data_IF_946737261292
#
_entry.id   IF_946737261292
#
_cell.length_a   1.000
_cell.length_b   1.000
_cell.length_c   1.000
_cell.angle_alpha   90.00
_cell.angle_beta   90.00
_cell.angle_gamma   90.00
#
_symmetry.space_group_name_H-M   'P 1'
#
loop_
_entity.id
_entity.type
_entity.pdbx_description
1 polymer ?
#
# COMPACT_ATOMS: atom_id res chain seq x y z
N UNK A 1 -0.67 -65.18 -26.28
CA UNK A 1 -0.50 -66.22 -25.56
C UNK A 1 -1.06 -65.42 -24.24
N UNK A 2 -2.52 -65.77 -23.93
CA UNK A 2 -3.07 -66.73 -23.68
C UNK A 2 -3.04 -66.90 -21.84
N UNK A 3 -3.73 -67.01 -21.35
CA UNK A 3 -5.24 -67.13 -21.02
C UNK A 3 -5.99 -66.21 -19.93
N UNK A 4 -7.02 -65.96 -19.40
CA UNK A 4 -8.19 -66.69 -19.45
C UNK A 4 -8.29 -67.53 -17.72
N UNK A 5 -9.37 -66.79 -16.96
CA UNK A 5 -9.92 -67.95 -15.89
C UNK A 5 -10.84 -66.73 -15.24
N UNK A 6 -11.89 -66.29 -15.39
CA UNK A 6 -13.25 -67.10 -14.63
C UNK A 6 -13.40 -67.55 -13.04
N UNK A 7 -14.11 -66.29 -12.93
CA UNK A 7 -15.54 -67.09 -11.83
C UNK A 7 -15.59 -67.24 -10.11
N UNK A 8 -15.87 -66.99 -9.48
CA UNK A 8 -17.12 -67.17 -8.98
C UNK A 8 -17.89 -66.07 -7.43
N UNK A 9 -19.03 -66.42 -8.02
CA UNK A 9 -20.20 -65.72 -6.70
C UNK A 9 -20.22 -66.40 -5.53
N UNK A 10 -20.24 -65.21 -4.69
CA UNK A 10 -20.32 -65.81 -2.83
C UNK A 10 -20.88 -64.22 -2.23
N UNK A 11 -22.07 -64.41 -2.58
CA UNK A 11 -23.57 -63.87 -1.07
C UNK A 11 -22.55 -62.69 -0.21
N UNK A 12 -23.81 -62.13 0.20
CA UNK A 12 -24.62 -61.01 1.61
C UNK A 12 -23.98 -61.00 2.70
N UNK A 13 -23.64 -59.70 2.79
CA UNK A 13 -24.10 -59.66 4.29
C UNK A 13 -24.01 -58.42 4.52
N UNK A 14 -25.62 -57.64 5.16
CA UNK A 14 -26.12 -56.90 5.58
C UNK A 14 -24.96 -56.23 6.68
N UNK A 15 -24.44 -54.59 6.34
CA UNK A 15 -23.66 -53.87 7.21
C UNK A 15 -24.21 -52.62 7.52
N UNK A 16 -25.04 -53.06 8.14
CA UNK A 16 -25.91 -51.53 8.61
C UNK A 16 -24.81 -50.51 9.78
N UNK A 17 -24.02 -49.42 8.58
CA UNK A 17 -22.86 -49.04 9.50
C UNK A 17 -23.53 -47.14 9.94
N UNK A 18 -23.77 -46.79 10.78
CA UNK A 18 -24.58 -45.07 11.12
C UNK A 18 -24.00 -44.09 10.14
N UNK A 19 -24.91 -43.95 9.47
CA UNK A 19 -24.65 -42.60 8.46
C UNK A 19 -24.00 -41.24 9.50
N UNK A 20 -22.59 -41.03 9.49
CA UNK A 20 -22.18 -39.89 10.19
C UNK A 20 -22.04 -38.77 9.14
N UNK A 21 -24.15 -38.24 9.32
CA UNK A 21 -24.30 -36.89 8.86
C UNK A 21 -23.08 -36.33 9.79
N UNK A 22 -22.17 -35.23 9.25
CA UNK A 22 -21.76 -34.05 9.52
C UNK A 22 -23.03 -33.20 10.07
N UNK A 23 -23.33 -32.82 10.96
CA UNK A 23 -23.74 -31.80 11.79
C UNK A 23 -23.48 -30.86 11.17
N UNK A 24 -24.24 -29.97 10.13
CA UNK A 24 -23.94 -27.88 9.84
C UNK A 24 -23.72 -27.66 11.30
N UNK A 25 -23.13 -27.12 12.08
CA UNK A 25 -23.28 -26.17 12.87
C UNK A 25 -24.58 -25.50 12.84
N UNK A 26 -26.17 -25.81 13.14
CA UNK A 26 -26.50 -24.74 13.11
C UNK A 26 -26.52 -22.88 13.32
N UNK A 27 -25.98 -22.37 12.56
CA UNK A 27 -25.19 -20.92 12.96
C UNK A 27 -26.92 -20.61 13.19
N UNK A 28 -26.87 -19.99 14.48
CA UNK A 28 -27.73 -18.93 14.89
C UNK A 28 -28.45 -17.49 14.11
N UNK A 29 -29.70 -17.54 13.71
CA UNK A 29 -30.14 -16.82 12.71
C UNK A 29 -30.57 -15.52 14.04
N UNK A 30 -31.06 -14.48 12.75
CA UNK A 30 -32.17 -13.10 13.56
C UNK A 30 -33.66 -13.87 13.90
N UNK A 31 -33.83 -15.27 12.96
CA UNK A 31 -34.96 -15.28 13.14
C UNK A 31 -35.19 -16.54 14.93
N UNK A 32 -33.89 -16.84 15.14
CA UNK A 32 -33.90 -17.88 16.38
C UNK A 32 -34.08 -16.71 16.96
N UNK A 33 -33.63 -15.96 17.35
CA UNK A 33 -33.49 -14.50 18.23
C UNK A 33 -34.95 -13.91 18.52
N UNK A 34 -35.59 -13.56 17.85
CA UNK A 34 -36.79 -13.20 17.45
C UNK A 34 -37.55 -14.01 17.81
N UNK A 35 -37.76 -15.65 17.46
CA UNK A 35 -38.42 -16.68 18.22
C UNK A 35 -38.46 -16.77 19.78
N UNK A 36 -37.07 -16.74 20.38
CA UNK A 36 -36.90 -17.13 21.73
C UNK A 36 -37.90 -15.72 22.44
N UNK A 37 -37.21 -14.32 21.80
CA UNK A 37 -37.64 -13.17 22.57
C UNK A 37 -39.17 -12.72 21.94
N UNK A 38 -40.10 -13.33 21.87
CA UNK A 38 -41.42 -13.11 21.39
C UNK A 38 -41.29 -11.95 20.56
N UNK A 39 -40.63 -11.34 19.69
CA UNK A 39 -40.55 -10.18 19.11
C UNK A 39 -40.34 -10.43 17.38
N UNK A 40 -40.67 -9.58 16.61
CA UNK A 40 -40.49 -9.56 15.56
C UNK A 40 -38.80 -9.60 15.09
N UNK A 41 -38.80 -9.96 13.63
CA UNK A 41 -37.49 -9.55 12.89
C UNK A 41 -37.02 -9.07 12.64
N UNK A 42 -38.12 -7.44 12.67
CA UNK A 42 -37.50 -6.43 12.05
C UNK A 42 -36.86 -5.22 13.55
N UNK A 43 -37.91 -5.85 14.94
CA UNK A 43 -37.18 -5.34 16.04
C UNK A 43 -36.19 -5.70 16.47
N UNK A 44 -35.70 -7.11 16.49
CA UNK A 44 -34.29 -7.78 16.43
C UNK A 44 -33.02 -6.50 15.65
N UNK A 45 -33.63 -6.43 14.22
CA UNK A 45 -32.52 -6.24 13.15
C UNK A 45 -32.39 -4.55 14.00
N UNK A 46 -33.28 -3.89 14.00
CA UNK A 46 -33.31 -2.82 14.67
C UNK A 46 -32.20 -2.34 16.22
N UNK A 47 -32.46 -3.33 16.89
CA UNK A 47 -32.16 -3.60 18.06
C UNK A 47 -30.65 -3.63 18.25
N UNK A 48 -30.18 -5.00 16.89
CA UNK A 48 -28.70 -5.26 16.71
C UNK A 48 -28.21 -3.72 16.17
N UNK A 49 -28.48 -3.15 15.70
CA UNK A 49 -27.99 -1.81 14.61
C UNK A 49 -28.26 -0.66 15.22
N UNK A 50 -28.58 -0.49 16.23
CA UNK A 50 -28.40 0.64 17.49
C UNK A 50 -30.00 1.07 16.25
N UNK A 51 -31.06 0.77 15.89
CA UNK A 51 -31.79 2.53 14.58
C UNK A 51 -32.74 2.17 16.13
N UNK A 52 -33.63 3.41 15.89
CA UNK A 52 -34.85 4.18 16.59
C UNK A 52 -36.07 2.64 16.04
N UNK A 53 -36.79 2.43 17.16
CA UNK A 53 -38.02 1.48 16.93
C UNK A 53 -38.03 0.72 17.80
N UNK A 54 -37.45 0.60 18.75
CA UNK A 54 -37.21 -0.50 20.11
C UNK A 54 -36.75 0.13 21.12
N UNK A 55 -37.32 0.13 22.57
CA UNK A 55 -37.08 0.34 23.68
C UNK A 55 -35.36 -0.27 24.02
N UNK A 56 -34.68 0.87 24.71
CA UNK A 56 -33.75 0.39 25.54
C UNK A 56 -33.57 -0.57 26.10
N UNK A 57 -34.68 -1.42 27.08
CA UNK A 57 -34.95 -2.67 27.68
C UNK A 57 -35.12 -3.75 26.25
N UNK A 58 -35.76 -4.09 25.29
CA UNK A 58 -35.64 -4.55 24.24
C UNK A 58 -34.53 -4.80 23.68
N UNK A 59 -33.34 -3.36 23.23
CA UNK A 59 -32.43 -3.57 22.67
C UNK A 59 -31.20 -4.67 24.20
N UNK A 60 -31.55 -3.71 25.01
CA UNK A 60 -30.53 -4.86 26.25
C UNK A 60 -30.67 -6.17 26.03
N UNK A 61 -32.01 -6.69 25.93
CA UNK A 61 -32.31 -8.41 25.81
C UNK A 61 -31.85 -8.97 24.52
N UNK A 62 -31.80 -7.92 23.53
CA UNK A 62 -31.37 -8.61 22.09
C UNK A 62 -30.43 -8.97 21.99
N UNK A 63 -29.22 -8.08 22.94
CA UNK A 63 -27.95 -8.13 22.81
C UNK A 63 -27.34 -9.58 23.71
N UNK A 64 -27.93 -9.38 25.31
CA UNK A 64 -27.59 -10.42 25.98
C UNK A 64 -27.76 -11.72 25.23
N UNK A 65 -29.12 -11.67 24.54
CA UNK A 65 -29.31 -13.27 23.54
C UNK A 65 -28.77 -13.32 22.52
N UNK A 66 -28.03 -12.74 21.64
CA UNK A 66 -27.15 -13.05 20.89
C UNK A 66 -26.22 -13.16 21.36
N UNK A 67 -24.77 -12.57 21.97
CA UNK A 67 -24.09 -12.50 23.16
C UNK A 67 -24.11 -14.17 23.53
N UNK A 68 -25.04 -14.58 24.09
CA UNK A 68 -25.53 -15.99 24.63
C UNK A 68 -25.38 -17.12 23.60
N UNK A 69 -25.96 -16.75 22.52
CA UNK A 69 -25.85 -17.60 21.49
C UNK A 69 -25.16 -17.73 20.66
N UNK A 70 -23.72 -16.73 20.57
CA UNK A 70 -22.46 -16.90 20.01
C UNK A 70 -23.43 -15.76 18.51
N UNK A 71 -24.62 -15.27 18.63
CA UNK A 71 -24.99 -14.46 17.64
C UNK A 71 -23.91 -13.47 16.86
N UNK A 72 -23.47 -13.77 15.67
CA UNK A 72 -22.81 -12.50 14.63
C UNK A 72 -23.70 -12.29 13.75
N UNK A 73 -24.15 -11.11 13.58
CA UNK A 73 -24.54 -10.66 12.64
C UNK A 73 -24.08 -11.06 11.08
N UNK A 74 -24.33 -11.38 10.35
CA UNK A 74 -23.87 -11.64 8.85
C UNK A 74 -23.52 -10.61 8.19
N UNK A 75 -22.04 -10.42 8.25
CA UNK A 75 -21.47 -9.08 7.53
C UNK A 75 -22.45 -8.48 5.91
N UNK A 76 -22.96 -9.43 5.59
CA UNK A 76 -23.49 -9.19 4.24
C UNK A 76 -24.63 -8.78 3.88
N UNK A 77 -25.44 -9.26 5.53
CA UNK A 77 -26.83 -8.59 6.05
C UNK A 77 -26.90 -7.32 6.67
N UNK A 78 -26.00 -6.86 7.32
CA UNK A 78 -25.16 -5.69 7.27
C UNK A 78 -25.25 -4.72 6.64
N UNK A 79 -24.52 -5.36 5.87
CA UNK A 79 -24.33 -4.11 4.49
C UNK A 79 -24.92 -4.25 3.56
N UNK A 80 -26.32 -4.82 3.63
CA UNK A 80 -27.53 -4.41 2.39
C UNK A 80 -28.46 -3.83 3.21
N UNK A 81 -28.28 -3.80 4.74
CA UNK A 81 -28.87 -3.21 5.42
C UNK A 81 -29.06 -1.57 5.88
N UNK A 82 -27.24 -1.22 5.41
CA UNK A 82 -26.53 0.04 5.64
C UNK A 82 -26.42 0.58 4.23
N UNK A 83 -26.60 -0.12 3.49
CA UNK A 83 -25.89 -0.03 2.01
C UNK A 83 -24.40 0.56 1.86
N UNK A 84 -23.87 0.15 2.84
CA UNK A 84 -22.09 -0.46 3.00
C UNK A 84 -21.58 -1.77 3.31
N UNK A 85 -20.62 -1.39 2.83
CA UNK A 85 -20.08 -2.95 3.01
C UNK A 85 -18.68 -2.58 4.13
N UNK A 86 -18.50 -1.28 4.58
CA UNK A 86 -17.36 -1.08 5.17
C UNK A 86 -16.18 -1.70 5.08
N UNK A 87 -15.63 -1.83 3.80
CA UNK A 87 -14.52 -2.03 3.24
C UNK A 87 -14.17 -1.06 2.42
N UNK A 88 -12.78 -0.89 2.44
CA UNK A 88 -12.28 -0.04 1.47
C UNK A 88 -11.30 -1.05 0.37
N UNK A 89 -10.95 -0.39 -0.79
CA UNK A 89 -10.27 -1.35 -2.20
C UNK A 89 -9.38 -0.53 -2.41
N UNK A 90 -8.24 -1.67 -2.54
CA UNK A 90 -6.50 -1.23 -2.87
C UNK A 90 -6.63 -2.10 -3.99
N UNK A 91 -6.00 -1.87 -5.11
CA UNK A 91 -5.50 -2.46 -6.33
C UNK A 91 -4.46 -1.74 -6.82
N UNK A 92 -3.31 -2.42 -6.53
CA UNK A 92 -1.71 -1.69 -7.38
C UNK A 92 -1.61 -2.97 -8.48
N UNK A 93 -1.11 -1.93 -9.48
CA UNK A 93 -0.76 -2.78 -10.88
C UNK A 93 1.19 -2.72 -10.98
N UNK A 94 1.88 -3.53 -9.89
CA UNK A 94 2.91 -4.08 -10.01
C UNK A 94 3.11 -5.52 -10.02
N UNK A 95 4.27 -5.39 -10.34
CA UNK A 95 5.11 -7.11 -10.43
C UNK A 95 4.82 -7.56 -8.73
N UNK A 96 3.86 -8.64 -8.49
CA UNK A 96 4.28 -9.04 -7.89
C UNK A 96 5.80 -9.71 -6.74
N UNK A 97 6.77 -9.79 -7.14
CA UNK A 97 7.81 -9.90 -6.55
C UNK A 97 8.33 -9.19 -6.25
N UNK A 98 8.16 -7.64 -6.78
CA UNK A 98 8.68 -6.24 -6.45
C UNK A 98 8.25 -5.91 -5.09
N UNK A 99 6.83 -6.10 -4.79
CA UNK A 99 5.79 -5.45 -3.80
C UNK A 99 6.13 -6.53 -2.36
N UNK A 100 6.80 -7.91 -3.07
CA UNK A 100 7.01 -8.77 -1.81
C UNK A 100 8.41 -8.37 -1.31
N UNK A 101 9.32 -7.17 -2.01
CA UNK A 101 10.55 -6.80 -1.13
C UNK A 101 9.84 -5.63 -1.25
N UNK A 102 9.59 -5.03 -1.67
CA UNK A 102 9.30 -3.46 -1.24
C UNK A 102 8.51 -2.92 -0.18
N UNK A 103 9.27 -2.19 0.74
CA UNK A 103 8.41 -1.91 2.35
C UNK A 103 7.48 -1.05 2.10
N UNK A 104 7.75 -0.35 1.11
CA UNK A 104 6.89 0.96 1.17
C UNK A 104 5.27 0.69 1.25
N UNK A 105 4.70 0.13 0.47
CA UNK A 105 3.13 -0.80 0.47
C UNK A 105 3.02 -1.03 1.60
N UNK A 106 3.84 -2.18 1.97
CA UNK A 106 3.66 -3.08 3.45
C UNK A 106 3.41 -1.90 4.56
N UNK A 107 4.31 -0.87 4.52
CA UNK A 107 4.24 0.57 5.65
C UNK A 107 3.08 1.00 5.75
N UNK A 108 2.50 1.70 4.47
CA UNK A 108 1.41 2.01 4.04
C UNK A 108 0.19 1.39 4.37
N UNK A 109 0.32 0.32 4.30
CA UNK A 109 -0.58 -0.64 4.51
C UNK A 109 -1.19 -0.71 6.04
N UNK A 110 -0.28 -1.07 6.76
CA UNK A 110 0.16 -0.99 8.31
C UNK A 110 -1.05 -0.01 8.36
N UNK A 111 -0.68 1.18 8.09
CA UNK A 111 -1.20 2.78 8.53
C UNK A 111 -2.69 2.76 8.22
N UNK A 112 -3.22 2.15 7.41
CA UNK A 112 -4.41 2.34 6.98
C UNK A 112 -4.82 1.00 7.46
N UNK A 113 -4.50 -0.10 7.70
CA UNK A 113 -4.67 -1.23 8.82
C UNK A 113 -5.22 -0.65 10.03
N UNK A 114 -4.70 0.37 10.85
CA UNK A 114 -4.40 0.95 11.74
C UNK A 114 -5.68 1.62 12.63
N UNK A 115 -6.31 3.04 11.13
CA UNK A 115 -7.31 3.33 11.17
C UNK A 115 -8.24 2.52 10.66
N UNK A 116 -8.05 1.59 10.03
CA UNK A 116 -9.52 0.64 9.57
C UNK A 116 -10.25 -0.16 11.23
N UNK A 117 -8.90 -0.72 11.87
CA UNK A 117 -9.18 -1.12 13.37
C UNK A 117 -9.79 -0.67 13.98
N UNK A 118 -9.64 1.15 14.25
CA UNK A 118 -10.71 2.16 15.29
C UNK A 118 -11.84 2.39 14.54
N UNK A 119 -12.30 2.20 13.30
CA UNK A 119 -13.27 2.22 12.38
C UNK A 119 -13.93 0.94 12.37
N UNK A 120 -13.91 0.04 12.88
CA UNK A 120 -14.41 -1.58 12.75
C UNK A 120 -15.16 -1.91 11.31
N UNK A 121 -13.81 -1.55 10.35
CA UNK A 121 -13.63 -1.57 8.99
C UNK A 121 -12.83 -2.23 8.27
N UNK A 122 -12.82 -2.96 7.05
CA UNK A 122 -11.99 -3.76 6.47
C UNK A 122 -11.30 -3.43 4.67
N UNK A 123 -9.90 -3.73 4.64
CA UNK A 123 -9.36 -3.85 3.25
C UNK A 123 -9.68 -4.82 2.79
N UNK A 124 -9.88 -4.58 1.02
CA UNK A 124 -9.84 -5.32 0.32
C UNK A 124 -8.73 -5.20 -0.54
N UNK A 125 -7.87 -6.16 -0.83
CA UNK A 125 -6.31 -5.56 -1.57
C UNK A 125 -6.76 -6.58 -2.28
N UNK A 126 -6.03 -6.01 -3.96
CA UNK A 126 -5.54 -7.12 -5.11
C UNK A 126 -4.28 -6.34 -6.01
N UNK A 127 -3.64 -7.40 -6.24
CA UNK A 127 -2.06 -7.12 -6.85
C UNK A 127 -2.75 -7.44 -8.28
N UNK A 128 -2.17 -6.72 -9.02
CA UNK A 128 -2.38 -7.11 -10.89
C UNK A 128 -1.22 -7.10 -11.54
N UNK A 129 -0.89 -7.99 -11.85
CA UNK A 129 0.98 -8.11 -12.69
C UNK A 129 1.15 -6.83 -13.71
N UNK A 130 0.10 -6.39 -14.37
CA UNK A 130 -0.11 -5.71 -15.67
C UNK A 130 -1.27 -4.41 -15.30
N UNK A 131 -0.29 -3.53 -15.84
CA UNK A 131 -0.96 -2.22 -15.77
C UNK A 131 -2.37 -2.57 -16.93
N UNK A 132 -3.35 -1.63 -16.56
CA UNK A 132 -4.98 -1.22 -17.03
C UNK A 132 -6.01 -2.85 -16.69
N UNK A 133 -5.02 -4.16 -15.76
CA UNK A 133 -6.13 -4.91 -15.29
C UNK A 133 -6.69 -4.54 -13.89
N UNK A 134 -5.80 -3.28 -13.31
CA UNK A 134 -6.25 -3.15 -12.33
C UNK A 134 -7.42 -1.82 -12.30
N UNK A 135 -7.93 -1.39 -13.45
CA UNK A 135 -9.39 -0.89 -14.14
C UNK A 135 -10.26 -1.69 -13.94
N UNK A 136 -10.33 -2.97 -14.69
CA UNK A 136 -10.64 -4.24 -14.58
C UNK A 136 -11.30 -4.66 -12.98
N UNK A 137 -10.58 -4.69 -12.32
CA UNK A 137 -10.71 -5.24 -10.92
C UNK A 137 -11.66 -3.83 -10.41
N UNK A 138 -10.90 -2.52 -10.36
CA UNK A 138 -11.96 -1.31 -9.58
C UNK A 138 -13.45 -1.32 -10.46
N UNK A 139 -13.44 -1.59 -11.47
CA UNK A 139 -14.89 -1.25 -12.23
C UNK A 139 -15.99 -2.38 -12.06
N UNK A 140 -14.82 -3.81 -11.82
CA UNK A 140 -15.78 -4.63 -11.20
C UNK A 140 -15.92 -4.70 -9.84
N UNK A 141 -15.30 -4.67 -8.69
CA UNK A 141 -15.32 -4.30 -7.52
C UNK A 141 -16.68 -3.09 -7.55
N UNK A 142 -16.31 -1.90 -7.80
CA UNK A 142 -17.37 -1.03 -7.71
C UNK A 142 -19.02 -1.10 -8.22
N UNK A 143 -19.56 -2.14 -9.25
CA UNK A 143 -20.40 -2.78 -9.91
C UNK A 143 -21.04 -3.66 -8.62
N UNK A 144 -20.15 -4.34 -8.14
CA UNK A 144 -20.65 -5.66 -7.13
C UNK A 144 -20.53 -5.25 -5.91
N UNK A 145 -20.59 -3.66 -5.75
CA UNK A 145 -20.68 -2.92 -4.23
C UNK A 145 -19.88 -3.67 -3.04
N UNK A 146 -18.35 -4.23 -3.29
CA UNK A 146 -17.31 -4.77 -2.73
C UNK A 146 -16.77 -3.94 -1.83
N UNK A 147 -17.01 -2.58 -2.31
CA UNK A 147 -16.25 -1.52 -1.61
C UNK A 147 -17.10 -0.30 -1.28
N UNK A 148 -16.37 0.58 -0.15
CA UNK A 148 -17.38 1.59 -0.32
C UNK A 148 -16.15 3.00 -0.78
N UNK A 149 -15.30 2.29 -0.79
CA UNK A 149 -14.28 3.64 -1.65
C UNK A 149 -13.46 2.98 -1.80
N UNK A 150 -11.89 3.53 -2.70
CA UNK A 150 -10.89 2.79 -3.07
C UNK A 150 -9.39 4.29 -2.52
N UNK A 151 -8.36 3.61 -2.54
CA UNK A 151 -6.93 4.24 -2.36
C UNK A 151 -6.28 3.92 -3.01
N UNK A 152 -5.66 5.32 -4.30
CA UNK A 152 -4.94 5.08 -5.69
C UNK A 152 -3.64 5.36 -5.21
N UNK A 153 -2.94 4.29 -5.58
CA UNK A 153 -1.25 4.66 -5.32
C UNK A 153 -0.39 4.55 -6.95
N UNK A 154 0.20 5.05 -7.08
CA UNK A 154 1.45 5.04 -8.35
C UNK A 154 0.03 6.06 -9.62
N UNK A 155 -0.02 7.06 -9.20
CA UNK A 155 -0.69 8.05 -10.43
C UNK A 155 0.38 7.84 -11.70
N UNK A 156 -0.56 7.70 -12.57
CA UNK A 156 -0.10 8.12 -14.22
C UNK A 156 -0.33 9.77 -14.55
N UNK A 157 0.61 9.92 -15.35
CA UNK A 157 -0.31 11.22 -16.37
C UNK A 157 -1.75 10.81 -17.04
N UNK A 158 -2.65 11.16 -17.32
CA UNK A 158 -4.25 10.87 -17.67
C UNK A 158 -4.66 9.79 -17.06
N UNK A 159 -4.61 9.34 -15.80
CA UNK A 159 -4.61 7.79 -15.40
C UNK A 159 -6.09 7.55 -15.27
N UNK A 160 -6.85 6.51 -16.17
CA UNK A 160 -8.03 6.42 -16.76
C UNK A 160 -8.95 6.09 -14.79
N UNK A 161 -8.06 5.54 -14.21
CA UNK A 161 -9.01 4.83 -12.83
C UNK A 161 -9.48 6.21 -12.05
N UNK A 162 -9.00 7.42 -12.29
CA UNK A 162 -9.63 8.55 -11.81
C UNK A 162 -11.09 9.16 -12.41
N UNK A 163 -11.08 9.00 -13.60
CA UNK A 163 -12.13 9.37 -14.54
C UNK A 163 -13.42 8.55 -14.15
N UNK A 164 -12.84 7.02 -14.13
CA UNK A 164 -13.66 5.68 -14.42
C UNK A 164 -14.48 5.66 -12.85
N UNK A 165 -13.65 6.17 -11.44
CA UNK A 165 -14.66 5.99 -10.55
C UNK A 165 -15.83 7.45 -10.26
N UNK A 166 -15.19 8.31 -10.92
CA UNK A 166 -15.92 9.42 -10.64
C UNK A 166 -17.38 9.11 -11.50
N UNK A 167 -17.65 8.18 -12.65
CA UNK A 167 -17.90 8.42 -13.62
C UNK A 167 -19.00 6.94 -12.85
N UNK A 168 -18.58 6.31 -12.62
CA UNK A 168 -19.31 5.09 -11.45
C UNK A 168 -20.19 5.84 -9.98
N UNK A 169 -19.58 6.93 -9.14
CA UNK A 169 -20.05 7.86 -8.01
C UNK A 169 -19.12 7.09 -7.28
N UNK A 170 -17.73 6.38 -7.22
CA UNK A 170 -17.30 5.55 -6.02
C UNK A 170 -16.58 6.54 -5.38
N UNK A 171 -16.02 7.04 -4.39
CA UNK A 171 -15.29 7.78 -3.80
C UNK A 171 -14.15 6.83 -4.00
N UNK A 172 -13.01 7.80 -4.31
CA UNK A 172 -11.77 7.63 -3.96
C UNK A 172 -10.63 8.82 -3.76
N UNK A 173 -9.37 8.24 -3.16
CA UNK A 173 -8.57 8.94 -2.39
C UNK A 173 -7.14 8.77 -3.43
N UNK A 174 -6.54 9.78 -3.93
CA UNK A 174 -5.25 9.83 -4.71
C UNK A 174 -3.99 10.01 -3.67
N UNK A 175 -3.46 9.33 -4.08
CA UNK A 175 -1.80 9.17 -2.62
C UNK A 175 -0.84 9.90 -4.19
N UNK A 176 -1.04 11.21 -4.38
CA UNK A 176 -0.76 11.99 -5.00
C UNK A 176 0.84 12.78 -4.69
N UNK A 177 1.75 13.72 -5.75
CA UNK A 177 2.65 14.83 -5.40
C UNK A 177 2.28 15.62 -6.52
N UNK A 178 0.91 15.99 -6.94
CA UNK A 178 -0.02 17.19 -7.31
C UNK A 178 -1.07 17.21 -6.69
N UNK A 179 -2.21 18.28 -7.23
CA UNK A 179 -3.35 18.78 -6.55
C UNK A 179 -4.41 19.62 -7.76
N UNK A 180 -4.48 18.68 -9.27
CA UNK A 180 -5.40 18.97 -10.26
C UNK A 180 -6.84 19.45 -9.50
N UNK A 181 -7.70 20.64 -9.85
CA UNK A 181 -8.58 21.25 -9.43
C UNK A 181 -9.55 19.81 -10.81
N UNK A 182 -9.80 18.72 -9.96
CA UNK A 182 -10.58 17.63 -10.35
C UNK A 182 -11.80 17.10 -9.81
N UNK A 183 -11.89 17.85 -8.44
CA UNK A 183 -12.47 17.19 -7.19
C UNK A 183 -13.10 15.52 -6.70
N UNK A 184 -11.16 15.14 -6.90
CA UNK A 184 -11.03 14.31 -6.45
C UNK A 184 -10.13 14.38 -4.99
N UNK A 185 -10.14 13.57 -4.14
CA UNK A 185 -9.94 13.59 -2.70
C UNK A 185 -8.38 13.18 -3.17
N UNK A 186 -7.46 14.40 -2.52
CA UNK A 186 -6.11 13.84 -2.28
C UNK A 186 -5.09 14.08 -1.80
N UNK A 187 -4.75 13.01 -1.20
CA UNK A 187 -3.21 13.29 -0.16
C UNK A 187 -2.15 13.12 -0.87
N UNK A 188 -1.76 14.53 -0.94
CA UNK A 188 -0.39 15.03 -1.62
C UNK A 188 0.92 14.93 -0.88
N UNK A 189 1.84 14.45 -1.17
CA UNK A 189 3.71 14.55 -0.85
C UNK A 189 3.96 15.74 -1.18
N UNK A 190 4.78 16.41 -0.25
CA UNK A 190 5.31 17.45 -0.81
C UNK A 190 6.98 17.01 -0.79
N UNK A 191 7.60 16.62 -2.07
CA UNK A 191 8.97 15.89 -2.64
C UNK A 191 9.79 17.30 -2.27
N UNK A 192 9.22 18.53 -2.80
CA UNK A 192 9.61 19.55 -2.76
C UNK A 192 10.71 19.78 -1.43
N UNK A 193 10.52 19.84 -0.25
CA UNK A 193 10.90 19.98 1.39
C UNK A 193 11.87 18.89 1.87
N UNK A 194 11.44 17.45 1.34
CA UNK A 194 12.07 16.31 1.06
C UNK A 194 13.30 16.53 0.05
N UNK A 195 13.31 16.57 -0.81
CA UNK A 195 14.25 16.70 -2.36
C UNK A 195 15.66 18.04 -1.53
N UNK A 196 14.66 19.32 -0.86
CA UNK A 196 15.58 20.11 -0.49
C UNK A 196 16.34 19.55 0.69
N UNK A 197 15.66 19.27 1.81
CA UNK A 197 16.40 18.56 2.84
C UNK A 197 17.79 17.90 2.56
N UNK A 198 17.00 16.64 1.67
CA UNK A 198 18.22 15.66 0.90
C UNK A 198 19.95 16.99 0.20
N UNK A 199 19.03 17.89 -0.21
CA UNK A 199 20.16 18.24 -1.17
C UNK A 199 21.50 19.70 -0.28
N UNK A 200 20.82 19.99 0.53
CA UNK A 200 21.45 20.65 1.53
C UNK A 200 22.23 19.85 2.53
N UNK A 201 21.60 18.88 2.73
CA UNK A 201 22.47 17.26 3.26
C UNK A 201 24.31 17.29 2.63
N UNK A 202 23.69 17.25 1.50
CA UNK A 202 24.78 17.07 0.52
C UNK A 202 25.55 18.27 0.21
N UNK A 203 25.10 19.01 0.07
CA UNK A 203 26.10 20.53 -0.15
C UNK A 203 26.72 20.98 0.96
N UNK A 204 26.34 20.69 2.29
CA UNK A 204 26.92 20.67 3.81
C UNK A 204 28.21 19.50 3.75
N UNK A 205 27.93 18.46 3.28
CA UNK A 205 29.16 17.15 3.22
C UNK A 205 30.22 17.85 1.39
N UNK A 206 29.46 18.56 1.19
CA UNK A 206 30.69 19.42 -0.59
C UNK A 206 30.41 18.98 -1.44
N UNK A 207 29.62 17.88 -1.96
CA UNK A 207 29.24 17.68 -2.53
C UNK A 207 28.66 18.15 -3.87
N UNK A 208 29.41 17.92 -4.99
CA UNK A 208 28.93 18.82 -5.89
C UNK A 208 28.27 18.00 -7.56
N UNK A 209 28.67 16.89 -7.75
CA UNK A 209 28.15 15.72 -8.59
C UNK A 209 27.39 14.71 -8.35
N UNK A 210 26.33 14.98 -8.40
CA UNK A 210 25.40 13.69 -7.79
C UNK A 210 24.66 12.84 -9.05
N UNK A 211 24.55 11.90 -8.45
CA UNK A 211 23.64 10.95 -9.41
C UNK A 211 22.54 10.49 -8.99
N UNK A 212 21.14 10.74 -9.48
CA UNK A 212 19.79 10.43 -9.11
C UNK A 212 19.58 9.05 -9.59
N UNK A 213 18.94 8.31 -9.55
CA UNK A 213 18.43 7.18 -9.85
C UNK A 213 17.44 7.12 -9.35
N UNK A 214 16.10 7.15 -10.77
CA UNK A 214 14.58 7.50 -9.90
C UNK A 214 13.84 5.62 -10.20
N UNK A 215 12.88 5.86 -9.88
CA UNK A 215 12.00 4.87 -10.18
C UNK A 215 11.21 5.23 -11.46
N UNK A 216 10.21 4.15 -11.87
CA UNK A 216 9.73 4.38 -13.64
C UNK A 216 9.26 5.79 -13.97
N UNK A 217 9.57 6.48 -14.76
CA UNK A 217 9.21 7.76 -14.89
C UNK A 217 7.96 7.86 -15.62
N UNK A 218 7.17 6.96 -15.88
CA UNK A 218 5.74 7.07 -16.13
C UNK A 218 5.29 7.37 -14.82
N UNK A 219 5.42 7.49 -13.71
CA UNK A 219 4.71 7.90 -12.39
C UNK A 219 4.67 9.60 -12.45
N UNK A 220 3.95 10.05 -12.34
CA UNK A 220 3.79 11.34 -11.72
C UNK A 220 4.95 11.65 -10.50
N UNK A 221 4.68 11.22 -9.58
CA UNK A 221 5.48 11.25 -8.02
C UNK A 221 7.18 11.41 -9.20
N UNK A 222 7.57 10.40 -9.50
CA UNK A 222 8.92 10.26 -9.97
C UNK A 222 9.58 11.47 -11.19
N UNK A 223 8.33 11.87 -12.13
CA UNK A 223 8.11 13.02 -12.81
C UNK A 223 8.93 14.18 -12.22
N UNK A 224 8.20 14.82 -11.12
CA UNK A 224 8.27 15.46 -9.99
C UNK A 224 9.58 15.83 -8.91
N UNK A 225 9.64 14.62 -8.94
CA UNK A 225 11.09 14.32 -8.09
C UNK A 225 12.47 14.45 -9.03
N UNK A 226 12.18 13.96 -10.21
CA UNK A 226 13.49 14.22 -10.71
C UNK A 226 13.53 15.78 -11.03
N UNK A 227 12.24 16.31 -11.85
CA UNK A 227 12.88 17.97 -11.91
C UNK A 227 12.96 18.93 -10.58
N UNK A 228 12.51 18.41 -9.71
CA UNK A 228 13.05 18.60 -8.14
C UNK A 228 14.18 18.40 -8.06
N UNK A 229 15.02 17.88 -8.03
CA UNK A 229 16.33 17.42 -7.90
C UNK A 229 17.15 18.25 -9.05
N UNK A 230 16.92 18.42 -9.96
CA UNK A 230 17.38 19.48 -11.16
C UNK A 230 17.59 20.47 -10.85
N UNK A 231 16.44 21.07 -10.39
CA UNK A 231 16.25 22.63 -10.22
C UNK A 231 16.63 22.94 -8.99
N UNK A 232 16.60 22.16 -7.96
CA UNK A 232 17.01 22.94 -6.49
C UNK A 232 19.13 22.35 -6.33
N UNK A 233 19.03 21.52 -7.31
CA UNK A 233 20.62 21.31 -7.34
C UNK A 233 21.14 22.35 -7.99
N UNK A 234 20.55 22.86 -8.85
CA UNK A 234 21.55 24.11 -9.88
C UNK A 234 21.14 25.05 -8.86
N UNK A 235 20.57 25.55 -7.77
CA UNK A 235 20.18 27.03 -7.11
C UNK A 235 21.16 26.34 -5.51
N UNK A 236 22.04 25.24 -5.59
CA UNK A 236 22.96 24.94 -4.45
C UNK A 236 24.38 24.28 -5.29
N UNK A 237 24.19 24.98 -6.36
CA UNK A 237 25.85 24.56 -7.05
C UNK A 237 26.25 23.15 -7.76
N UNK A 238 24.86 22.21 -7.17
CA UNK A 238 24.97 20.77 -7.37
C UNK A 238 24.56 20.53 -8.56
N UNK A 239 25.58 19.54 -9.39
CA UNK A 239 25.14 19.07 -10.82
C UNK A 239 24.76 17.58 -10.38
N UNK A 240 22.94 17.49 -10.79
CA UNK A 240 22.33 16.06 -10.68
C UNK A 240 22.23 15.80 -11.92
N UNK A 241 22.58 14.44 -12.42
CA UNK A 241 22.81 13.60 -13.16
C UNK A 241 21.44 12.47 -12.93
N UNK A 242 20.43 12.18 -14.15
CA UNK A 242 19.35 11.24 -13.84
C UNK A 242 19.88 10.19 -14.45
N UNK A 243 19.53 9.13 -13.43
CA UNK A 243 18.92 7.60 -14.39
C UNK A 243 18.06 7.17 -14.12
N UNK A 244 17.13 6.72 -15.19
CA UNK A 244 15.64 6.05 -14.49
C UNK A 244 16.02 4.32 -14.32
N UNK A 245 15.59 3.98 -13.38
CA UNK A 245 15.24 2.70 -12.72
C UNK A 245 13.87 2.68 -12.48
N UNK A 246 13.93 0.84 -12.13
CA UNK A 246 12.66 0.38 -12.17
C UNK A 246 12.01 -0.01 -10.45
N UNK A 247 12.82 0.37 -9.62
CA UNK A 247 12.74 -0.04 -7.76
C UNK A 247 13.06 -1.61 -7.78
N UNK A 248 13.72 -1.83 -8.47
CA UNK A 248 14.52 -3.47 -8.49
C UNK A 248 15.77 -3.25 -7.92
N UNK A 249 16.03 -4.10 -7.33
CA UNK A 249 17.25 -4.37 -6.91
C UNK A 249 18.43 -4.53 -8.22
N UNK A 250 17.89 -5.31 -8.96
CA UNK A 250 19.15 -5.21 -10.56
C UNK A 250 19.54 -4.24 -10.91
N UNK A 251 18.23 -3.49 -11.25
CA UNK A 251 18.14 -2.10 -12.00
C UNK A 251 19.40 -1.12 -10.71
N UNK A 252 18.64 -1.03 -9.11
CA UNK A 252 20.10 -0.14 -8.77
C UNK A 252 21.37 -0.76 -8.85
N UNK A 253 21.38 -1.91 -9.09
CA UNK A 253 22.89 -2.41 -8.88
C UNK A 253 23.19 -2.34 -10.71
N UNK A 254 22.68 -2.31 -12.06
CA UNK A 254 23.19 -1.95 -13.40
C UNK A 254 23.01 -0.49 -13.04
N UNK A 255 22.58 0.47 -12.86
CA UNK A 255 22.38 1.77 -13.06
C UNK A 255 23.95 1.91 -11.76
N UNK A 256 24.23 1.65 -10.96
CA UNK A 256 25.44 1.96 -9.96
C UNK A 256 26.66 1.62 -10.80
N UNK A 257 26.82 0.43 -11.16
CA UNK A 257 27.98 -0.43 -12.22
C UNK A 257 28.08 1.03 -13.62
N UNK A 258 26.87 1.56 -13.66
CA UNK A 258 27.05 2.65 -15.08
C UNK A 258 27.43 3.46 -14.73
N UNK A 259 26.94 4.37 -13.33
CA UNK A 259 27.20 5.51 -13.15
C UNK A 259 29.21 5.29 -12.46
N UNK A 260 29.34 4.45 -11.91
CA UNK A 260 30.74 4.01 -11.41
C UNK A 260 31.64 3.93 -12.46
N UNK A 261 31.60 3.34 -13.71
CA UNK A 261 32.23 2.90 -15.28
C UNK A 261 32.23 4.20 -15.71
N UNK A 262 31.38 5.45 -14.96
CA UNK A 262 31.38 6.98 -16.45
C UNK A 262 32.48 7.39 -16.28
N UNK A 263 33.84 8.50 -16.68
CA UNK A 263 34.53 9.67 -16.93
C UNK A 263 34.19 10.02 -15.66
N UNK A 264 33.57 10.69 -15.73
CA UNK A 264 32.89 11.93 -14.48
C UNK A 264 32.12 11.04 -13.48
N UNK A 265 32.70 10.27 -12.33
CA UNK A 265 31.83 10.09 -11.41
C UNK A 265 31.61 11.04 -10.49
N UNK A 266 30.56 10.88 -9.91
CA UNK A 266 29.92 11.71 -8.88
C UNK A 266 30.47 11.19 -7.59
N UNK A 267 30.39 12.15 -6.94
CA UNK A 267 30.88 11.57 -5.43
C UNK A 267 29.35 11.33 -4.39
N UNK A 268 28.18 11.37 -5.11
CA UNK A 268 27.38 10.85 -4.10
C UNK A 268 26.00 10.25 -4.99
N UNK A 269 25.40 9.64 -4.51
CA UNK A 269 24.32 8.55 -5.83
C UNK A 269 23.20 8.34 -4.69
N UNK A 270 21.77 9.10 -4.84
CA UNK A 270 20.59 9.13 -4.62
C UNK A 270 19.62 8.26 -4.93
N UNK A 271 19.34 7.14 -4.71
CA UNK A 271 18.51 6.14 -5.16
C UNK A 271 17.41 6.32 -4.86
N UNK A 272 16.03 5.74 -5.63
CA UNK A 272 14.74 6.34 -5.48
C UNK A 272 13.85 5.05 -4.66
N UNK A 273 14.85 4.15 -4.14
CA UNK A 273 14.38 3.55 -3.05
C UNK A 273 15.63 2.95 -2.05
N UNK A 274 15.13 2.22 -0.94
CA UNK A 274 15.94 1.31 0.15
C UNK A 274 16.62 0.06 -0.51
N UNK A 275 15.98 -0.68 -1.58
CA UNK A 275 15.88 -1.94 -2.20
C UNK A 275 17.79 -1.68 -2.93
N UNK A 276 17.20 -0.69 -4.17
CA UNK A 276 17.97 -0.23 -4.94
C UNK A 276 19.41 0.71 -4.18
N UNK A 277 19.23 0.90 -3.01
CA UNK A 277 20.74 1.54 -2.49
C UNK A 277 21.27 0.13 -1.67
N UNK A 278 20.64 -0.59 -1.13
CA UNK A 278 21.25 -2.04 -0.92
C UNK A 278 22.44 -2.31 -2.10
N UNK A 279 21.56 -2.46 -3.00
CA UNK A 279 22.04 -2.74 -4.00
C UNK A 279 23.58 -1.99 -4.83
N UNK A 280 23.37 -0.78 -4.87
CA UNK A 280 24.07 0.03 -4.82
C UNK A 280 25.61 0.42 -3.61
N UNK A 281 25.48 -0.08 -3.05
CA UNK A 281 26.38 -0.51 -1.41
C UNK A 281 26.78 -1.71 -1.60
N UNK A 282 26.40 -2.67 -2.32
CA UNK A 282 27.40 -4.26 -3.00
C UNK A 282 27.69 -3.77 -4.10
N UNK A 283 27.14 -3.04 -5.21
CA UNK A 283 28.05 -2.88 -6.42
C UNK A 283 29.37 -2.26 -5.93
N UNK A 284 28.83 -1.01 -5.34
CA UNK A 284 30.39 -0.38 -4.80
C UNK A 284 31.58 -1.19 -4.13
N UNK A 285 31.15 -1.93 -3.16
CA UNK A 285 31.93 -2.67 -2.72
C UNK A 285 32.44 -3.75 -3.51
N UNK A 286 32.10 -4.52 -4.43
CA UNK A 286 32.83 -5.29 -5.52
C UNK A 286 33.64 -4.52 -6.75
N UNK A 287 33.13 -3.12 -6.80
CA UNK A 287 34.10 -2.50 -7.91
C UNK A 287 35.17 -1.74 -7.06
N UNK A 288 35.12 -1.96 -6.02
CA UNK A 288 36.97 -2.01 -5.05
C UNK A 288 36.42 0.07 -4.41
N UNK A 289 34.97 0.89 -4.70
CA UNK A 289 34.72 1.86 -4.34
C UNK A 289 34.30 2.17 -2.68
N UNK A 290 35.29 2.35 -1.90
CA UNK A 290 34.55 2.95 -0.38
C UNK A 290 33.47 3.57 0.18
N UNK A 291 32.58 2.89 0.29
CA UNK A 291 31.43 3.97 1.00
C UNK A 291 31.70 4.30 2.75
N UNK A 292 31.56 5.10 3.03
CA UNK A 292 31.13 6.97 2.18
C UNK A 292 32.49 6.96 1.74
N UNK A 293 33.25 6.80 1.98
CA UNK A 293 34.88 7.86 1.64
C UNK A 293 34.84 8.47 0.34
N UNK A 294 34.63 7.56 -0.99
CA UNK A 294 34.80 7.57 -2.62
C UNK A 294 33.15 7.76 -2.94
N UNK A 295 32.32 7.49 -2.25
CA UNK A 295 31.37 7.29 -2.75
C UNK A 295 29.84 7.80 -1.68
N UNK A 296 29.18 8.42 -1.24
CA UNK A 296 27.94 8.75 -0.41
C UNK A 296 26.59 7.75 -1.36
N UNK A 297 26.27 7.10 -0.42
CA UNK A 297 24.89 6.62 -0.79
C UNK A 297 23.75 7.32 -0.18
N UNK A 298 22.49 7.59 -0.66
CA UNK A 298 21.58 7.97 0.13
C UNK A 298 20.47 7.42 -0.36
N UNK A 299 19.42 6.75 0.05
CA UNK A 299 17.62 6.10 0.15
C UNK A 299 16.94 7.14 0.22
N UNK A 300 16.03 7.24 -0.89
CA UNK A 300 14.68 7.62 -0.96
C UNK A 300 13.91 7.37 0.24
N UNK A 301 13.50 6.04 0.45
CA UNK A 301 12.69 5.51 1.83
C UNK A 301 13.80 5.06 2.45
N UNK A 302 13.32 4.64 3.91
CA UNK A 302 14.06 4.26 4.95
C UNK A 302 13.20 2.98 5.43
N UNK A 303 13.54 1.82 5.33
CA UNK A 303 13.47 0.76 5.94
C UNK A 303 14.32 -0.12 6.85
N UNK A 304 14.28 -0.91 7.30
CA UNK A 304 14.90 -1.91 8.09
C UNK A 304 16.22 -2.33 7.56
N UNK A 305 16.17 -2.24 5.94
CA UNK A 305 17.21 -3.03 5.08
C UNK A 305 18.36 -1.71 5.05
N UNK A 306 17.79 -0.36 5.22
CA UNK A 306 18.56 0.85 5.50
C UNK A 306 19.28 0.81 6.48
N UNK A 307 19.29 0.46 7.85
CA UNK A 307 19.36 -0.09 9.47
C UNK A 307 20.50 -1.05 8.98
N UNK A 308 20.13 -2.25 8.60
CA UNK A 308 20.83 -3.40 8.24
C UNK A 308 22.07 -3.34 8.11
N UNK A 309 22.00 -2.76 6.76
CA UNK A 309 23.17 -2.34 5.45
C UNK A 309 24.82 -1.95 6.55
N UNK A 310 25.71 -2.77 5.98
CA UNK A 310 26.84 -2.27 6.24
C UNK A 310 27.59 -1.56 5.11
N UNK A 311 28.39 -0.07 5.32
CA UNK A 311 27.53 1.34 5.89
C UNK A 311 25.71 0.77 6.44
N UNK A 312 25.35 1.23 7.88
CA UNK A 312 23.94 1.81 7.50
C UNK A 312 23.73 3.01 6.34
N UNK A 313 22.74 2.96 5.57
CA UNK A 313 22.41 3.80 4.69
C UNK A 313 21.61 4.92 5.08
N UNK A 314 22.14 5.77 4.96
CA UNK A 314 21.34 7.17 4.80
C UNK A 314 20.01 7.32 4.25
N UNK A 315 19.25 7.70 4.76
CA UNK A 315 17.81 7.40 3.98
C UNK A 315 17.09 8.67 4.41
N UNK A 316 15.45 8.76 3.57
CA UNK A 316 14.73 9.79 4.07
C UNK A 316 13.10 8.81 4.57
N UNK A 317 12.95 9.02 6.13
CA UNK A 317 12.12 8.07 6.75
C UNK A 317 10.77 9.26 5.87
N UNK A 318 9.95 8.56 4.87
CA UNK A 318 8.61 9.26 4.58
C UNK A 318 7.64 9.16 5.10
N UNK A 319 7.67 8.97 6.53
CA UNK A 319 6.55 8.52 7.10
C UNK A 319 5.10 7.93 6.69
N UNK A 320 5.45 6.94 6.13
CA UNK A 320 4.56 5.59 5.00
C UNK A 320 3.65 5.35 5.80
N UNK A 321 3.55 4.79 7.35
CA UNK A 321 2.61 4.37 7.76
C UNK A 321 1.22 5.79 8.59
N UNK A 322 1.87 6.89 8.67
CA UNK A 322 1.13 8.07 8.80
C UNK A 322 0.52 8.36 7.75
N UNK A 323 1.03 8.44 6.35
CA UNK A 323 0.48 8.33 5.26
C UNK A 323 -0.58 7.38 4.68
N UNK A 324 -0.44 6.20 5.31
CA UNK A 324 -1.43 5.12 5.02
C UNK A 324 -2.47 5.51 6.01
N UNK A 325 -2.09 5.91 6.90
CA UNK A 325 -3.72 6.58 8.29
C UNK A 325 -4.71 7.65 7.62
N UNK A 326 -3.73 8.47 7.15
CA UNK A 326 -3.67 9.98 6.74
C UNK A 326 -4.92 9.78 5.40
N UNK A 327 -4.52 8.30 4.45
CA UNK A 327 -5.11 8.53 3.27
C UNK A 327 -6.86 7.76 3.56
N UNK A 328 -6.58 6.44 4.55
CA UNK A 328 -7.97 5.68 4.94
C UNK A 328 -8.67 6.85 5.64
N UNK A 329 -8.25 7.77 6.57
CA UNK A 329 -9.26 8.95 7.42
C UNK A 329 -9.47 9.73 6.04
N UNK A 330 -9.18 10.20 5.44
CA UNK A 330 -9.77 11.01 3.95
C UNK A 330 -10.42 10.31 3.27
N UNK A 331 -10.41 9.34 2.87
CA UNK A 331 -11.46 8.45 2.29
C UNK A 331 -13.10 8.47 2.90
N UNK A 332 -12.84 8.09 4.31
CA UNK A 332 -14.09 8.07 4.79
C UNK A 332 -14.83 9.40 4.91
N UNK A 333 -14.29 10.15 4.93
CA UNK A 333 -14.57 12.03 4.73
C UNK A 333 -15.40 11.71 3.71
N UNK A 334 -14.67 11.71 2.81
CA UNK A 334 -15.12 11.80 0.89
C UNK A 334 -16.30 10.80 1.17
N UNK A 335 -16.36 9.26 1.61
CA UNK A 335 -17.50 8.75 1.71
C UNK A 335 -18.33 8.95 2.66
N UNK A 336 -18.10 9.69 3.54
CA UNK A 336 -19.11 10.75 4.60
C UNK A 336 -19.82 11.92 3.94
N UNK A 337 -19.04 12.75 2.75
CA UNK A 337 -19.95 13.41 1.78
C UNK A 337 -19.43 15.04 1.49
N UNK A 338 -18.15 14.78 2.41
CA UNK A 338 -17.38 15.89 2.47
C UNK A 338 -16.37 16.09 0.79
N UNK A 339 -16.23 16.69 0.11
CA UNK A 339 -15.69 17.30 -1.13
C UNK A 339 -14.53 18.06 -0.95
N UNK A 340 -13.86 17.87 -2.10
CA UNK A 340 -12.73 19.03 -2.34
C UNK A 340 -11.70 18.57 -1.19
N UNK A 341 -11.45 17.96 -0.70
CA UNK A 341 -10.59 17.54 -0.09
C UNK A 341 -8.98 17.05 -0.17
N UNK A 342 -8.05 17.86 -0.05
CA UNK A 342 -6.90 17.74 -0.43
C UNK A 342 -5.93 18.12 0.83
N UNK A 343 -5.66 16.82 1.54
CA UNK A 343 -4.30 17.14 2.47
C UNK A 343 -3.08 16.55 1.98
N UNK A 344 -1.88 17.51 3.14
CA UNK A 344 -0.64 17.72 2.69
C UNK A 344 0.13 16.59 3.93
N UNK A 345 0.77 15.49 3.49
CA UNK A 345 1.80 15.34 4.42
C UNK A 345 2.81 15.41 5.03
N UNK A 346 3.07 15.54 6.13
CA UNK A 346 4.43 15.92 6.52
C UNK A 346 5.51 15.34 5.98
N UNK A 347 6.63 16.56 5.61
CA UNK A 347 7.73 16.17 4.84
C UNK A 347 8.63 14.73 4.98
N UNK A 348 9.37 14.36 4.72
CA UNK A 348 10.19 12.90 4.80
C UNK A 348 11.48 13.80 5.92
N UNK A 349 11.63 12.97 7.11
CA UNK A 349 12.96 13.33 7.69
C UNK A 349 14.29 12.63 7.57
N UNK A 350 14.88 12.95 7.14
CA UNK A 350 16.58 12.73 7.14
C UNK A 350 17.11 11.94 7.77
N UNK A 351 17.42 10.52 8.11
CA UNK A 351 17.76 9.30 8.88
C UNK A 351 19.49 9.50 8.32
N UNK A 352 20.59 10.74 8.87
CA UNK A 352 21.84 10.64 8.49
C UNK A 352 22.57 9.08 9.42
N UNK A 353 23.16 8.55 8.40
CA UNK A 353 23.94 7.51 8.94
C UNK A 353 25.00 6.84 8.22
N UNK A 354 25.93 5.37 8.13
CA UNK A 354 27.34 5.55 8.12
C UNK A 354 27.46 5.21 6.47
N UNK A 355 26.88 5.52 5.19
CA UNK A 355 26.76 5.88 4.06
C UNK A 355 27.07 7.34 3.45
N UNK A 356 26.90 8.18 4.20
CA UNK A 356 27.38 9.53 3.76
C UNK A 356 28.29 9.76 4.88
N UNK A 357 29.18 10.91 4.09
CA UNK A 357 30.56 11.61 4.40
C UNK A 357 30.89 12.99 3.57
N UNK A 358 31.68 13.63 3.80
CA UNK A 358 32.09 14.65 3.23
C UNK A 358 32.55 14.14 1.89
N UNK A 359 32.20 14.71 0.87
CA UNK A 359 32.84 15.04 -0.50
C UNK A 359 34.52 15.09 -0.74
N UNK A 360 35.11 14.20 -1.34
CA UNK A 360 36.86 13.98 -1.52
C UNK A 360 37.06 15.21 -2.21
N UNK A 361 38.09 15.97 -1.76
CA UNK A 361 38.79 17.24 -2.72
C UNK A 361 38.79 16.64 -3.46
N UNK A 362 38.70 16.71 -4.80
CA UNK A 362 39.58 16.34 -5.75
C UNK A 362 40.85 17.53 -5.95
N UNK A 363 41.77 16.12 -5.56
CA UNK A 363 43.45 17.01 -6.14
C UNK A 363 43.30 16.94 -7.10
N UNK A 364 43.60 17.82 -7.66
CA UNK A 364 43.59 18.89 -9.00
C UNK A 364 45.04 17.81 -9.64
#
# INVERSE_FOLDING_TARGET
MTTSGSVADGDDADGDGPGGGTRRSHRVTISDLARRLHISKASVSYALNGRSGVSEETRQRVLQLAEELGFHPNSAAVALSASRTRTIGIVIARDPALISTEAFYMRTLVGIEQYLNEVDSSLLLRLTGEHGEDLDVLRRWSRQGRVDGFILFDEHNDDPRIPALKELGVPCVVVSSNAPDDGVGRLISSPEQTVTLLLDHLAELGHQEVAHVSGPFTFVHEQLRVRLFAERGRQRGIRVTHYEGSYRYEDGAEMTRRVLSGKNRPTALVLGNDLMAVAAVRVATELGTTVPAELTIVAWDDSPLCELANPGITAVDQQTMERGRMAADLLFRIAAGESGLHWETPPGVLRVRGSSAAARRSTG
#
